data_IF_449142802624
#
_entry.id   IF_449142802624
#
_cell.length_a   1.000
_cell.length_b   1.000
_cell.length_c   1.000
_cell.angle_alpha   90.00
_cell.angle_beta   90.00
_cell.angle_gamma   90.00
#
_symmetry.space_group_name_H-M   'P 1'
#
loop_
_entity.id
_entity.type
_entity.pdbx_description
1 polymer ?
#
# COMPACT_ATOMS: atom_id res chain seq x y z
N UNK A 1 -34.65 0.96 -39.38
CA UNK A 1 -34.63 1.51 -38.16
C UNK A 1 -33.72 0.23 -37.34
N UNK A 2 -32.82 0.62 -36.35
CA UNK A 2 -32.16 -0.33 -35.97
C UNK A 2 -32.38 -0.47 -34.62
N UNK A 3 -32.43 -1.82 -33.92
CA UNK A 3 -33.26 -2.26 -32.82
C UNK A 3 -32.21 -3.01 -31.86
N UNK A 4 -32.15 -2.35 -30.38
CA UNK A 4 -30.69 -3.24 -29.68
C UNK A 4 -31.82 -5.02 -29.86
N UNK A 5 -30.57 -5.43 -30.05
CA UNK A 5 -30.54 -7.86 -29.75
C UNK A 5 -31.05 -7.72 -28.36
N UNK A 6 -30.47 -6.90 -27.27
CA UNK A 6 -30.66 -6.62 -26.04
C UNK A 6 -31.53 -5.79 -24.99
N UNK A 7 -31.79 -6.06 -23.72
CA UNK A 7 -32.36 -5.32 -22.70
C UNK A 7 -31.07 -4.32 -21.85
N UNK A 8 -30.97 -2.94 -21.81
CA UNK A 8 -29.90 -2.88 -20.76
C UNK A 8 -29.88 -1.14 -21.30
N UNK A 9 -29.06 -0.43 -20.32
CA UNK A 9 -28.30 1.04 -20.56
C UNK A 9 -27.13 1.28 -21.18
N UNK A 10 -27.62 2.24 -22.38
CA UNK A 10 -26.85 2.74 -23.27
C UNK A 10 -24.97 3.51 -22.60
N UNK A 11 -23.95 2.55 -22.40
CA UNK A 11 -22.85 3.43 -22.31
C UNK A 11 -22.39 4.55 -22.78
N UNK A 12 -22.05 3.84 -24.47
CA UNK A 12 -22.04 4.34 -25.66
C UNK A 12 -22.50 4.84 -26.84
N UNK A 13 -22.44 6.39 -27.58
CA UNK A 13 -23.16 6.50 -28.82
C UNK A 13 -21.94 6.93 -29.52
N UNK A 14 -21.88 6.09 -30.67
CA UNK A 14 -20.59 6.35 -31.36
C UNK A 14 -20.61 6.79 -32.82
N UNK A 15 -22.01 7.40 -33.09
CA UNK A 15 -22.61 7.64 -34.31
C UNK A 15 -23.54 8.53 -33.65
N UNK A 16 -23.85 9.30 -35.09
CA UNK A 16 -24.54 10.52 -34.96
C UNK A 16 -26.03 10.68 -35.82
N UNK A 17 -26.55 11.54 -35.49
CA UNK A 17 -27.92 11.46 -36.30
C UNK A 17 -27.48 12.00 -37.72
N UNK A 18 -28.26 11.01 -38.61
CA UNK A 18 -27.70 11.62 -40.15
C UNK A 18 -26.35 11.21 -40.96
N UNK A 19 -25.38 10.79 -40.03
CA UNK A 19 -24.55 9.94 -40.06
C UNK A 19 -24.32 8.67 -40.85
N UNK A 20 -23.68 9.01 -42.32
CA UNK A 20 -23.56 7.85 -43.39
C UNK A 20 -22.84 6.64 -42.51
N UNK A 21 -22.99 5.29 -42.41
CA UNK A 21 -22.42 4.25 -42.07
C UNK A 21 -22.16 3.75 -43.18
N UNK A 22 -20.81 3.24 -43.23
CA UNK A 22 -20.24 2.55 -44.61
C UNK A 22 -20.29 1.07 -44.13
N UNK A 23 -20.58 0.26 -44.03
CA UNK A 23 -20.39 -1.07 -43.63
C UNK A 23 -19.48 -1.92 -44.63
N UNK A 24 -18.45 -1.87 -45.17
CA UNK A 24 -17.48 -2.66 -46.13
C UNK A 24 -16.70 -3.27 -45.84
N UNK A 25 -15.16 -3.21 -44.84
CA UNK A 25 -14.66 -4.70 -44.27
C UNK A 25 -14.69 -4.81 -43.14
N UNK A 26 -15.03 -3.45 -42.00
CA UNK A 26 -15.40 -3.59 -40.66
C UNK A 26 -16.48 -2.99 -40.38
N UNK A 27 -17.36 -3.94 -39.34
CA UNK A 27 -18.31 -3.76 -38.78
C UNK A 27 -18.10 -2.65 -37.64
N UNK A 28 -18.37 -1.43 -38.37
CA UNK A 28 -18.97 0.04 -37.05
C UNK A 28 -19.51 0.01 -35.92
N UNK A 29 -18.86 -0.14 -34.40
CA UNK A 29 -19.57 0.11 -33.16
C UNK A 29 -20.24 1.04 -33.26
N UNK A 30 -21.50 0.76 -33.31
CA UNK A 30 -23.00 2.20 -33.50
C UNK A 30 -22.73 2.55 -31.86
N UNK A 31 -23.27 1.46 -31.13
CA UNK A 31 -23.65 1.77 -29.82
C UNK A 31 -22.74 0.77 -28.82
N UNK A 32 -22.81 1.22 -27.83
CA UNK A 32 -22.04 -0.06 -26.52
C UNK A 32 -23.23 -0.15 -25.40
N UNK A 33 -23.92 -1.55 -25.04
CA UNK A 33 -24.93 -1.72 -23.98
C UNK A 33 -24.73 -2.30 -22.97
N UNK A 34 -24.74 -2.07 -21.79
CA UNK A 34 -24.77 -3.08 -21.12
C UNK A 34 -25.82 -3.41 -20.40
N UNK A 35 -25.73 -5.00 -20.61
CA UNK A 35 -27.09 -5.46 -19.82
C UNK A 35 -27.58 -5.11 -18.16
N UNK A 36 -26.76 -5.14 -17.84
CA UNK A 36 -26.61 -4.99 -16.08
C UNK A 36 -25.03 -4.57 -15.65
N UNK A 37 -25.31 -3.33 -14.70
CA UNK A 37 -24.42 -2.27 -14.42
C UNK A 37 -24.21 -2.62 -12.88
N UNK A 38 -25.12 -3.10 -11.98
CA UNK A 38 -24.59 -3.43 -10.87
C UNK A 38 -24.13 -4.80 -10.65
N UNK A 39 -23.60 -5.50 -11.76
CA UNK A 39 -22.67 -6.88 -11.62
C UNK A 39 -21.30 -6.11 -12.76
N UNK A 40 -20.00 -5.86 -11.94
CA UNK A 40 -19.10 -5.30 -12.83
C UNK A 40 -18.13 -6.16 -12.30
N UNK A 41 -16.63 -6.26 -13.42
CA UNK A 41 -15.62 -7.05 -13.05
C UNK A 41 -14.64 -5.72 -13.11
N UNK A 42 -13.74 -6.10 -12.27
CA UNK A 42 -12.24 -5.19 -12.90
C UNK A 42 -10.84 -6.38 -13.29
N UNK A 43 -10.84 -5.97 -14.34
CA UNK A 43 -9.43 -6.59 -14.84
C UNK A 43 -8.20 -5.97 -14.27
N UNK A 44 -7.68 -6.84 -13.34
CA UNK A 44 -6.66 -6.60 -12.96
C UNK A 44 -5.12 -7.44 -13.60
N UNK A 45 -4.33 -6.61 -14.33
CA UNK A 45 -2.91 -7.13 -15.07
C UNK A 45 -2.38 -7.31 -13.47
N UNK A 46 -1.66 -8.13 -13.44
CA UNK A 46 -0.80 -8.99 -12.33
C UNK A 46 1.04 -9.35 -13.24
N UNK A 47 2.02 -9.29 -12.66
CA UNK A 47 3.13 -9.65 -12.72
C UNK A 47 3.26 -11.17 -12.76
N UNK A 48 3.93 -11.59 -14.05
CA UNK A 48 4.69 -12.67 -14.00
C UNK A 48 5.11 -13.15 -12.56
N UNK A 49 5.98 -12.48 -11.58
CA UNK A 49 6.41 -12.76 -10.53
C UNK A 49 5.17 -13.10 -9.56
N UNK A 50 4.40 -12.36 -9.73
CA UNK A 50 3.38 -12.40 -8.39
C UNK A 50 1.84 -13.11 -8.84
N UNK A 51 1.96 -13.56 -9.75
CA UNK A 51 0.52 -14.19 -10.54
C UNK A 51 0.76 -16.02 -9.65
N UNK A 52 2.00 -16.48 -9.45
CA UNK A 52 2.12 -17.90 -8.84
C UNK A 52 1.36 -17.74 -7.54
N UNK A 53 1.14 -16.92 -6.58
CA UNK A 53 0.37 -16.76 -5.22
C UNK A 53 -0.59 -16.45 -5.65
N UNK A 54 -1.47 -16.13 -6.64
CA UNK A 54 -3.14 -15.58 -7.27
C UNK A 54 -3.99 -17.02 -7.35
N UNK A 55 -4.89 -16.85 -6.39
CA UNK A 55 -5.90 -18.30 -6.33
C UNK A 55 -7.54 -17.45 -6.56
N UNK A 56 -8.31 -18.31 -7.43
CA UNK A 56 -9.46 -18.00 -7.62
C UNK A 56 -10.28 -18.15 -6.22
N UNK A 57 -11.01 -17.04 -5.76
CA UNK A 57 -11.83 -17.01 -4.20
C UNK A 57 -10.86 -16.03 -3.75
N UNK A 58 -9.54 -15.56 -3.95
CA UNK A 58 -9.01 -14.65 -3.28
C UNK A 58 -9.63 -13.41 -2.87
N UNK A 59 -9.59 -12.90 -1.72
CA UNK A 59 -10.21 -11.64 -1.39
C UNK A 59 -9.80 -10.83 -1.45
N UNK A 60 -9.93 -9.33 -2.94
CA UNK A 60 -9.65 -8.34 -3.49
C UNK A 60 -10.34 -7.37 -2.21
N UNK A 61 -9.37 -6.18 -2.38
CA UNK A 61 -9.94 -4.71 -1.56
C UNK A 61 -9.03 -3.95 -3.16
N UNK A 62 -10.08 -2.93 -3.60
CA UNK A 62 -9.89 -2.23 -4.77
C UNK A 62 -10.64 -0.33 -4.42
N UNK A 63 -9.51 0.62 -4.79
CA UNK A 63 -10.23 1.56 -4.58
C UNK A 63 -9.80 2.48 -6.45
N UNK A 64 -11.45 3.61 -6.51
CA UNK A 64 -10.86 3.93 -7.81
C UNK A 64 -10.54 5.18 -7.60
N UNK A 65 -10.04 5.80 -8.61
CA UNK A 65 -9.48 6.83 -8.77
C UNK A 65 -10.57 8.36 -8.92
N UNK A 66 -11.63 7.79 -9.35
CA UNK A 66 -13.20 8.60 -8.86
C UNK A 66 -13.70 8.82 -7.41
N UNK A 67 -13.17 7.90 -6.54
CA UNK A 67 -13.45 7.65 -5.41
C UNK A 67 -12.85 7.04 -4.60
N UNK A 68 -11.70 7.93 -4.25
CA UNK A 68 -9.94 7.53 -3.74
C UNK A 68 -10.84 7.24 -1.57
N UNK A 69 -11.46 7.82 -1.72
CA UNK A 69 -11.92 7.15 -0.12
C UNK A 69 -12.63 5.86 0.21
N UNK A 70 -13.41 5.45 -0.77
CA UNK A 70 -14.15 4.47 -0.81
C UNK A 70 -13.42 2.92 -0.98
N UNK A 71 -13.56 2.34 -0.04
CA UNK A 71 -12.58 0.93 -0.91
C UNK A 71 -13.95 -0.07 -0.86
N UNK A 72 -13.87 -0.28 -2.23
CA UNK A 72 -14.76 -1.43 -2.71
C UNK A 72 -14.32 -3.13 -2.60
N UNK A 73 -15.00 -3.77 -2.01
CA UNK A 73 -14.76 -5.04 -2.25
C UNK A 73 -14.71 -6.13 -3.10
N UNK A 74 -14.19 -7.30 -3.84
CA UNK A 74 -14.51 -7.95 -4.58
C UNK A 74 -14.04 -9.54 -4.44
N UNK A 75 -13.72 -10.30 -4.79
CA UNK A 75 -13.27 -11.81 -5.13
C UNK A 75 -12.55 -11.96 -6.54
N UNK A 76 -11.46 -12.76 -6.67
CA UNK A 76 -10.59 -13.21 -7.92
C UNK A 76 -12.05 -14.44 -8.64
N UNK A 77 -12.27 -14.24 -9.89
CA UNK A 77 -13.31 -15.10 -10.27
C UNK A 77 -12.74 -15.53 -11.45
N UNK A 78 -11.57 -15.40 -11.79
CA UNK A 78 -10.81 -16.39 -12.88
C UNK A 78 -9.37 -15.89 -12.64
N UNK A 79 -8.19 -16.45 -13.01
CA UNK A 79 -7.00 -16.17 -14.02
C UNK A 79 -6.72 -16.38 -15.26
N UNK A 80 -6.73 -15.41 -15.99
CA UNK A 80 -6.37 -15.81 -17.48
C UNK A 80 -5.19 -16.32 -17.65
N UNK A 81 -4.79 -17.25 -18.62
CA UNK A 81 -3.98 -18.75 -18.94
C UNK A 81 -3.19 -17.36 -19.41
N UNK A 82 -3.30 -16.57 -20.51
CA UNK A 82 -2.80 -16.17 -21.44
C UNK A 82 -2.28 -14.65 -21.34
N UNK A 83 -0.86 -14.61 -21.54
CA UNK A 83 -0.18 -13.34 -21.34
C UNK A 83 0.23 -12.68 -22.19
N UNK A 84 0.20 -11.62 -21.48
CA UNK A 84 0.37 -10.00 -22.57
C UNK A 84 1.78 -9.47 -22.33
N UNK A 85 2.37 -9.13 -23.50
CA UNK A 85 3.67 -8.84 -23.31
C UNK A 85 3.85 -7.08 -23.62
N UNK A 86 3.63 -6.26 -22.83
CA UNK A 86 3.78 -4.84 -23.00
C UNK A 86 5.19 -4.55 -22.74
N UNK A 87 5.77 -3.57 -23.68
CA UNK A 87 6.78 -2.65 -23.31
C UNK A 87 7.93 -3.94 -22.38
N UNK A 88 7.80 -5.04 -22.98
CA UNK A 88 8.82 -6.23 -22.32
C UNK A 88 8.11 -6.69 -20.99
N UNK A 89 7.06 -6.35 -20.62
CA UNK A 89 6.72 -6.77 -19.38
C UNK A 89 5.70 -7.99 -19.75
N UNK A 90 5.59 -9.12 -18.94
CA UNK A 90 4.92 -9.88 -19.09
C UNK A 90 3.54 -10.04 -17.21
N UNK A 91 2.16 -9.80 -18.23
CA UNK A 91 1.49 -9.65 -17.13
C UNK A 91 0.25 -10.82 -17.73
N UNK A 92 -0.43 -11.05 -16.74
CA UNK A 92 -1.57 -12.20 -16.50
C UNK A 92 -2.87 -11.21 -16.28
N UNK A 93 -3.85 -11.49 -17.08
CA UNK A 93 -5.02 -10.67 -16.79
C UNK A 93 -5.82 -11.48 -15.55
N UNK A 94 -6.32 -10.82 -14.35
CA UNK A 94 -6.89 -11.45 -13.17
C UNK A 94 -8.44 -10.37 -13.28
N UNK A 95 -9.57 -11.33 -13.14
CA UNK A 95 -11.21 -11.26 -13.24
C UNK A 95 -11.48 -10.81 -12.60
N UNK A 96 -11.83 -10.18 -11.46
CA UNK A 96 -12.16 -9.91 -10.50
C UNK A 96 -14.09 -9.51 -10.17
N UNK A 97 -14.21 -10.20 -9.64
CA UNK A 97 -16.24 -9.72 -9.52
C UNK A 97 -15.79 -8.16 -8.95
N UNK A 98 -17.03 -7.35 -9.31
CA UNK A 98 -17.51 -6.10 -8.42
C UNK A 98 -18.91 -5.57 -8.09
N UNK A 99 -19.09 -6.52 -7.05
CA UNK A 99 -20.66 -5.64 -7.16
C UNK A 99 -20.62 -4.35 -6.86
N UNK A 100 -21.88 -3.59 -7.70
CA UNK A 100 -22.27 -2.73 -7.75
C UNK A 100 -23.52 -1.65 -7.21
N UNK A 101 -24.26 -2.47 -6.37
CA UNK A 101 -25.31 -1.99 -6.05
C UNK A 101 -25.79 -0.43 -5.95
N UNK A 102 -24.91 -0.11 -5.32
CA UNK A 102 -24.95 1.40 -5.09
C UNK A 102 -24.79 2.45 -6.99
N UNK A 103 -24.31 1.64 -7.87
CA UNK A 103 -24.16 1.97 -9.15
C UNK A 103 -23.13 3.22 -8.95
N UNK A 104 -22.11 3.44 -8.45
CA UNK A 104 -21.11 4.51 -8.27
C UNK A 104 -19.72 4.00 -8.89
N UNK A 105 -20.06 2.77 -9.13
CA UNK A 105 -18.75 2.02 -10.60
C UNK A 105 -19.18 2.19 -11.57
N UNK A 106 -18.08 2.65 -12.41
CA UNK A 106 -18.60 3.12 -13.86
C UNK A 106 -17.72 2.43 -14.91
N UNK A 107 -17.77 1.50 -16.16
CA UNK A 107 -17.44 1.52 -17.37
C UNK A 107 -16.09 2.07 -17.49
N UNK A 108 -14.72 1.94 -17.54
CA UNK A 108 -13.77 2.76 -18.11
C UNK A 108 -13.23 3.43 -16.56
N UNK A 109 -13.41 3.02 -15.54
CA UNK A 109 -12.67 3.51 -14.37
C UNK A 109 -11.26 3.16 -14.40
N UNK A 110 -10.15 3.76 -13.94
CA UNK A 110 -9.42 3.36 -13.26
C UNK A 110 -8.98 2.33 -12.06
N UNK A 111 -8.51 1.05 -11.30
CA UNK A 111 -9.02 0.93 -10.12
C UNK A 111 -7.61 0.48 -9.53
N UNK A 112 -7.19 0.73 -8.35
CA UNK A 112 -5.70 0.28 -7.78
C UNK A 112 -6.40 -0.87 -6.73
N UNK A 113 -5.49 -1.76 -7.15
CA UNK A 113 -6.13 -3.14 -6.95
C UNK A 113 -5.02 -3.66 -5.43
N UNK A 114 -6.10 -4.47 -4.65
CA UNK A 114 -5.05 -5.36 -3.61
C UNK A 114 -5.32 -6.40 -3.57
N UNK A 115 -4.68 -7.65 -4.04
CA UNK A 115 -5.47 -8.72 -3.79
C UNK A 115 -4.94 -9.67 -2.91
N UNK A 116 -5.42 -10.40 -1.98
CA UNK A 116 -4.52 -11.39 -0.65
C UNK A 116 -4.63 -12.43 -0.89
N UNK A 117 -3.20 -12.41 -1.25
CA UNK A 117 -3.45 -14.38 -1.65
C UNK A 117 -3.00 -14.92 -0.51
N UNK A 118 -3.13 -14.75 0.72
CA UNK A 118 -2.63 -15.60 1.95
C UNK A 118 -3.32 -14.78 3.09
N UNK A 119 -4.46 -14.96 3.58
CA UNK A 119 -4.93 -14.47 5.38
C UNK A 119 -4.54 -15.97 6.27
N UNK A 120 -4.43 -15.44 7.20
CA UNK A 120 -4.30 -15.81 8.50
C UNK A 120 -4.63 -15.31 9.80
N UNK A 121 -5.63 -15.98 9.97
CA UNK A 121 -6.07 -15.36 11.47
C UNK A 121 -6.23 -16.29 12.61
N UNK A 122 -5.71 -15.46 13.81
CA UNK A 122 -5.63 -16.45 15.42
C UNK A 122 -4.20 -16.16 15.61
N UNK A 123 -2.87 -15.55 14.44
CA UNK A 123 -1.91 -15.50 14.42
C UNK A 123 -1.53 -14.66 15.68
N UNK A 124 0.06 -15.17 16.16
CA UNK A 124 0.53 -13.68 17.12
C UNK A 124 1.71 -12.46 16.06
N UNK A 125 1.70 -11.63 16.07
CA UNK A 125 2.26 -10.68 15.19
C UNK A 125 2.79 -9.93 15.35
N UNK A 126 4.27 -9.01 15.34
CA UNK A 126 4.38 -8.15 16.00
C UNK A 126 4.77 -7.20 14.46
N UNK A 127 5.27 -6.21 15.11
CA UNK A 127 5.45 -5.28 13.83
C UNK A 127 7.12 -5.42 13.48
N UNK A 128 7.77 -5.15 12.34
CA UNK A 128 8.67 -5.36 12.10
C UNK A 128 9.66 -4.77 12.41
N UNK A 129 9.72 -3.21 13.25
CA UNK A 129 10.72 -2.09 13.96
C UNK A 129 10.87 -2.99 14.84
N UNK A 130 10.27 -4.03 15.61
CA UNK A 130 10.12 -4.54 17.19
C UNK A 130 11.64 -5.77 16.89
N UNK A 131 11.33 -6.35 15.89
CA UNK A 131 12.39 -7.31 15.21
C UNK A 131 14.09 -6.67 15.13
N UNK A 132 13.90 -5.68 14.16
CA UNK A 132 14.95 -4.46 14.10
C UNK A 132 15.82 -3.76 15.40
N UNK A 133 14.78 -3.58 16.21
CA UNK A 133 15.75 -2.96 17.20
C UNK A 133 16.18 -3.76 18.46
N UNK A 134 17.28 -2.65 18.39
CA UNK A 134 19.16 -3.28 19.17
C UNK A 134 19.23 -2.35 19.96
N UNK A 135 18.86 -2.60 21.23
CA UNK A 135 19.38 -2.08 22.12
C UNK A 135 20.71 -1.53 22.20
N UNK A 136 21.43 -0.52 22.38
CA UNK A 136 22.84 0.20 22.67
C UNK A 136 23.41 0.84 23.75
N UNK A 137 24.02 0.76 24.98
CA UNK A 137 24.04 1.06 26.22
C UNK A 137 24.28 2.89 25.55
N UNK A 138 24.44 3.50 24.53
CA UNK A 138 24.59 4.69 24.05
C UNK A 138 22.54 5.37 23.78
N UNK A 139 22.06 4.19 23.27
CA UNK A 139 20.67 4.43 22.94
C UNK A 139 19.52 4.40 24.24
N UNK A 140 20.01 2.95 25.15
CA UNK A 140 19.12 3.22 26.34
C UNK A 140 19.24 4.40 27.76
N UNK A 141 20.66 4.75 27.74
CA UNK A 141 20.96 5.08 28.53
C UNK A 141 21.94 4.46 29.79
N UNK A 142 22.91 5.02 30.53
CA UNK A 142 23.86 4.16 31.37
C UNK A 142 23.04 3.09 32.56
N UNK A 143 21.44 4.21 32.87
CA UNK A 143 20.87 3.34 34.07
C UNK A 143 20.33 1.98 33.76
N UNK A 144 20.46 2.11 32.48
CA UNK A 144 19.66 0.52 31.91
C UNK A 144 20.44 -0.48 31.68
N UNK A 145 20.01 -1.81 32.52
CA UNK A 145 20.49 -3.36 32.13
C UNK A 145 20.13 -3.82 30.63
N UNK A 146 20.92 -3.62 30.11
CA UNK A 146 20.90 -4.84 29.06
C UNK A 146 20.82 -6.06 29.04
N UNK A 147 19.78 -7.06 28.92
CA UNK A 147 20.01 -8.87 29.10
C UNK A 147 19.89 -9.49 27.41
N UNK A 148 21.15 -9.64 26.94
CA UNK A 148 20.68 -10.15 25.70
C UNK A 148 21.03 -11.81 25.56
N UNK A 149 20.42 -12.56 24.94
CA UNK A 149 20.38 -14.03 24.29
C UNK A 149 20.51 -14.43 23.10
N UNK A 150 21.39 -15.58 22.93
CA UNK A 150 21.36 -15.99 21.82
C UNK A 150 21.00 -16.40 21.00
N UNK A 151 20.55 -15.46 19.56
CA UNK A 151 19.16 -15.81 18.88
C UNK A 151 19.58 -14.82 17.22
N UNK A 152 19.22 -15.41 16.12
CA UNK A 152 18.86 -14.45 14.75
C UNK A 152 18.09 -13.72 15.04
N UNK A 153 16.92 -13.94 15.59
CA UNK A 153 15.88 -13.16 15.87
C UNK A 153 15.61 -12.80 16.92
N UNK A 154 15.15 -11.99 17.78
CA UNK A 154 14.91 -11.28 18.76
C UNK A 154 13.91 -10.42 19.12
N UNK A 155 13.44 -10.59 20.11
CA UNK A 155 12.19 -9.46 20.69
C UNK A 155 12.07 -8.88 21.71
N UNK A 156 12.58 -7.34 22.22
CA UNK A 156 13.01 -6.72 24.10
C UNK A 156 11.83 -6.85 24.44
N UNK A 157 11.62 -6.93 25.64
CA UNK A 157 10.86 -6.65 26.17
C UNK A 157 11.77 -5.46 27.57
N UNK A 158 10.88 -4.32 28.06
CA UNK A 158 11.09 -4.05 29.11
C UNK A 158 10.34 -4.08 30.35
N UNK A 159 10.86 -4.68 31.68
CA UNK A 159 10.74 -4.58 32.92
C UNK A 159 11.61 -3.71 34.06
N UNK A 160 10.84 -3.08 34.27
CA UNK A 160 11.56 -1.45 35.01
C UNK A 160 12.90 -0.92 34.15
N UNK A 161 13.82 -1.01 35.18
CA UNK A 161 15.05 -0.41 34.18
C UNK A 161 15.80 -1.86 33.33
N UNK A 162 14.83 -2.93 33.37
CA UNK A 162 15.72 -4.29 32.61
C UNK A 162 15.12 -4.21 31.13
N UNK A 163 16.22 -4.16 29.57
CA UNK A 163 15.51 -4.96 28.82
C UNK A 163 16.18 -6.18 28.20
N UNK A 164 14.91 -6.66 28.36
CA UNK A 164 15.11 -8.78 28.24
C UNK A 164 15.08 -8.85 27.05
N UNK A 165 16.20 -9.38 25.99
CA UNK A 165 15.88 -10.26 24.86
C UNK A 165 15.23 -11.74 24.84
N UNK A 166 14.00 -11.52 24.08
CA UNK A 166 13.34 -12.92 24.13
C UNK A 166 13.71 -13.53 22.43
N UNK A 167 14.34 -15.00 22.61
CA UNK A 167 14.54 -15.46 20.90
C UNK A 167 13.45 -15.93 20.72
N UNK A 168 13.20 -15.84 19.41
CA UNK A 168 11.64 -15.59 18.62
C UNK A 168 11.68 -16.73 17.42
N UNK A 169 10.75 -17.11 16.76
CA UNK A 169 11.06 -18.17 15.70
C UNK A 169 9.83 -17.22 15.36
N UNK A 170 10.33 -16.74 13.75
CA UNK A 170 9.35 -16.11 12.53
C UNK A 170 8.80 -16.86 11.93
N UNK A 171 8.00 -16.58 11.43
CA UNK A 171 6.48 -17.13 10.88
C UNK A 171 6.97 -15.79 8.89
N UNK A 172 5.95 -16.29 8.67
CA UNK A 172 5.47 -14.90 7.45
C UNK A 172 5.32 -13.62 7.70
N UNK A 173 5.63 -12.75 7.05
CA UNK A 173 5.54 -11.52 7.18
C UNK A 173 4.73 -10.70 6.27
N UNK A 174 3.82 -9.56 5.93
CA UNK A 174 2.96 -9.09 5.08
C UNK A 174 4.10 -7.45 5.31
N UNK A 175 4.95 -7.23 5.68
CA UNK A 175 6.16 -5.88 4.78
C UNK A 175 5.83 -5.42 6.33
N UNK A 176 4.71 -4.58 7.36
CA UNK A 176 4.69 -4.16 8.01
C UNK A 176 4.88 -4.98 9.61
N UNK A 177 3.99 -6.37 9.39
CA UNK A 177 4.29 -7.45 10.68
C UNK A 177 4.79 -8.58 10.29
N UNK A 178 5.49 -9.49 11.40
CA UNK A 178 5.74 -10.76 10.72
C UNK A 178 5.10 -11.78 12.27
N UNK A 179 4.74 -12.87 11.59
CA UNK A 179 4.29 -14.04 12.50
C UNK A 179 5.38 -13.96 13.02
N UNK A 180 5.15 -14.51 14.50
CA UNK A 180 5.70 -15.16 15.67
C UNK A 180 4.93 -17.00 16.16
N UNK A 181 6.18 -17.83 15.36
CA UNK A 181 5.18 -19.06 15.75
C UNK A 181 5.86 -19.65 17.16
N UNK A 182 6.82 -19.01 17.57
CA UNK A 182 7.64 -19.53 18.64
C UNK A 182 8.06 -18.35 19.96
N UNK A 183 8.24 -18.46 21.05
CA UNK A 183 9.28 -17.23 21.57
C UNK A 183 8.26 -15.84 22.21
N UNK A 184 6.80 -15.71 21.99
CA UNK A 184 6.33 -15.11 22.71
C UNK A 184 4.89 -15.53 23.27
N UNK A 185 4.21 -14.52 23.62
CA UNK A 185 3.17 -14.79 24.55
C UNK A 185 1.85 -13.99 23.99
N UNK A 186 0.93 -14.44 23.97
CA UNK A 186 -0.37 -13.04 23.53
C UNK A 186 -0.21 -12.28 24.51
N UNK A 187 -0.23 -10.99 24.54
CA UNK A 187 -0.29 -10.06 25.68
C UNK A 187 0.98 -9.60 25.95
N UNK A 188 2.19 -9.98 25.47
CA UNK A 188 3.16 -9.78 26.28
C UNK A 188 3.98 -8.41 25.89
N UNK A 189 4.20 -7.09 26.15
CA UNK A 189 4.25 -5.71 25.92
C UNK A 189 5.94 -5.79 25.44
N UNK A 190 5.85 -5.48 24.15
CA UNK A 190 7.39 -5.61 23.64
C UNK A 190 7.74 -4.05 23.13
N UNK A 191 9.09 -3.84 23.19
CA UNK A 191 9.87 -2.42 22.96
C UNK A 191 10.20 -2.83 21.13
N UNK A 192 9.34 -1.62 20.46
CA UNK A 192 9.22 -1.15 18.61
C UNK A 192 10.59 -0.04 18.54
N UNK A 193 10.55 0.84 19.82
CA UNK A 193 11.41 1.78 19.47
C UNK A 193 11.40 2.24 20.52
N UNK A 194 13.04 3.33 20.86
CA UNK A 194 12.90 4.47 21.92
C UNK A 194 13.06 5.64 21.54
N UNK A 195 12.43 6.45 22.01
CA UNK A 195 11.88 8.00 21.81
C UNK A 195 12.79 8.34 22.58
N UNK A 196 14.37 9.11 22.32
CA UNK A 196 15.10 10.04 23.43
C UNK A 196 14.25 11.31 22.81
N UNK A 197 13.57 11.90 24.11
CA UNK A 197 13.47 13.32 23.87
C UNK A 197 15.27 13.73 24.39
N UNK A 198 15.54 14.63 23.45
CA UNK A 198 16.70 15.63 23.46
C UNK A 198 16.05 16.80 23.72
N UNK A 199 16.59 17.53 25.11
CA UNK A 199 16.25 18.81 25.43
C UNK A 199 16.59 19.62 24.27
N UNK A 200 16.02 20.54 23.60
CA UNK A 200 16.87 21.80 22.92
C UNK A 200 17.65 22.39 23.83
N UNK A 201 19.23 22.08 24.02
CA UNK A 201 19.74 22.90 24.10
C UNK A 201 20.51 23.61 23.00
N UNK A 202 19.70 24.97 22.41
CA UNK A 202 20.50 26.12 21.65
C UNK A 202 19.31 26.74 21.52
N UNK A 203 19.28 28.06 22.37
CA UNK A 203 18.50 29.37 22.25
C UNK A 203 19.36 30.67 23.24
N UNK A 204 20.70 29.93 23.98
CA UNK A 204 21.05 30.85 24.62
C UNK A 204 22.32 31.61 24.74
N UNK A 205 23.18 31.48 23.17
CA UNK A 205 23.89 31.73 22.34
C UNK A 205 24.27 33.02 21.44
N UNK A 206 23.00 33.98 21.54
CA UNK A 206 22.70 35.12 20.21
C UNK A 206 22.96 36.28 20.77
N UNK A 207 23.45 36.67 22.09
CA UNK A 207 23.14 38.02 22.36
C UNK A 207 24.13 39.02 23.31
N UNK A 208 25.88 38.30 22.63
CA UNK A 208 26.38 39.66 22.84
C UNK A 208 27.19 39.65 21.97
N UNK A 209 27.10 40.66 20.88
CA UNK A 209 28.36 41.11 20.00
C UNK A 209 27.20 41.95 18.66
N UNK A 210 27.15 43.43 19.49
CA UNK A 210 26.78 44.38 19.12
C UNK A 210 26.93 45.69 19.37
N UNK A 211 28.07 46.38 19.50
CA UNK A 211 28.92 47.88 19.69
C UNK A 211 30.12 47.78 20.34
N UNK A 212 30.58 48.01 19.13
CA UNK A 212 31.86 48.95 19.04
C UNK A 212 32.11 49.80 17.30
N UNK A 213 31.00 50.82 17.56
CA UNK A 213 31.45 51.42 16.52
C UNK A 213 32.60 52.53 16.81
N UNK A 214 33.86 52.29 15.51
CA UNK A 214 34.53 53.15 15.60
C UNK A 214 34.70 54.27 14.05
N UNK A 215 34.95 55.19 14.25
CA UNK A 215 35.04 56.61 13.55
C UNK A 215 36.19 55.97 11.82
N UNK A 216 35.35 56.54 10.98
CA UNK A 216 36.08 56.51 9.69
C UNK A 216 36.96 57.76 9.10
N UNK A 217 37.95 57.33 9.07
CA UNK A 217 39.24 58.57 7.90
C UNK A 217 38.66 59.01 7.13
N UNK A 218 38.99 60.39 6.88
CA UNK A 218 38.49 60.96 5.90
C UNK A 218 39.03 61.30 4.41
N UNK A 219 39.28 61.54 3.04
CA UNK A 219 39.87 61.30 2.03
C UNK A 219 40.40 62.29 1.87
N UNK A 220 41.12 62.46 0.71
CA UNK A 220 42.21 63.03 0.13
C UNK A 220 42.52 62.27 -1.30
N UNK A 221 41.72 63.72 -2.36
CA UNK A 221 42.17 63.68 -3.16
C UNK A 221 43.12 63.41 -4.04
N UNK A 222 43.55 62.94 -5.38
CA UNK A 222 43.94 63.73 -6.71
C UNK A 222 43.64 62.97 -7.85
#
# INVERSE_FOLDING_TARGET
TITSPIDGTVISKSVEEGQTVAASFNTPELFTIAKDLTNMQVIANVDEADIGGVKVGDRVNFTVDAYPDDVFQGTVKQVRLEATTTNNVVTYEVVISAPNADLKLKPGLTANVTIYTQERSGILAVPNKALRFTPTKETVGKDMKIVDCKGKNKVWTLSGKTLTAHPVTIGQTDGVHTEITKGLKQGQKIVTEIIVNIPDQDEDQQQSQGLISGPGPKGKKK
#
